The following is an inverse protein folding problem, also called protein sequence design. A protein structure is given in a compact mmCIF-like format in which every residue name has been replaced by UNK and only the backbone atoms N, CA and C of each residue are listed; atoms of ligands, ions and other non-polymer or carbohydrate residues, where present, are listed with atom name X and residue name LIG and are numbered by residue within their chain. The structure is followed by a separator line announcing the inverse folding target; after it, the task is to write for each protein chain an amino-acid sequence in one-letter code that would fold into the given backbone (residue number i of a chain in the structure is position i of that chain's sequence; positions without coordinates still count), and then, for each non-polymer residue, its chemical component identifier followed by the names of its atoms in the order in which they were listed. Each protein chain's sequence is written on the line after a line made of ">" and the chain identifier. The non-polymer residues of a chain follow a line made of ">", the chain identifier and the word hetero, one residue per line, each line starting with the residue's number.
data_IF_064371681542
#
_entry.id   IF_064371681542
#
_cell.length_a   1.000
_cell.length_b   1.000
_cell.length_c   1.000
_cell.angle_alpha   90.00
_cell.angle_beta   90.00
_cell.angle_gamma   90.00
#
_symmetry.space_group_name_H-M   'P 1'
#
loop_
_entity.id
_entity.type
_entity.pdbx_description
1 polymer ?
#
# COMPACT_ATOMS: atom_id res chain seq x y z
N UNK A 1 -19.01 -7.73 -51.82
CA UNK A 1 -17.88 -6.72 -51.76
C UNK A 1 -18.77 -5.05 -52.75
N UNK A 2 -19.04 -4.18 -51.37
CA UNK A 2 -19.60 -2.87 -51.97
C UNK A 2 -19.04 -1.67 -50.80
N UNK A 3 -17.95 -1.07 -51.32
CA UNK A 3 -17.14 -0.26 -50.35
C UNK A 3 -17.53 0.65 -50.74
N UNK A 4 -18.55 2.13 -49.95
CA UNK A 4 -18.83 3.12 -49.57
C UNK A 4 -18.25 3.99 -48.47
N UNK A 5 -17.37 4.79 -49.18
CA UNK A 5 -16.80 5.46 -48.64
C UNK A 5 -16.83 6.86 -48.28
N UNK A 6 -16.49 6.94 -46.49
CA UNK A 6 -16.52 8.08 -46.33
C UNK A 6 -17.13 9.59 -46.64
N UNK A 7 -17.92 10.06 -45.60
CA UNK A 7 -18.52 11.40 -45.41
C UNK A 7 -18.03 12.15 -44.16
N UNK A 8 -17.38 12.72 -44.26
CA UNK A 8 -17.05 13.50 -43.10
C UNK A 8 -17.76 14.30 -43.35
N UNK A 9 -18.50 14.71 -41.82
CA UNK A 9 -19.46 15.70 -41.58
C UNK A 9 -18.78 16.30 -39.91
N UNK A 10 -17.43 17.24 -39.97
CA UNK A 10 -17.38 18.30 -39.03
C UNK A 10 -18.48 18.96 -38.93
N UNK A 11 -19.13 18.72 -37.61
CA UNK A 11 -20.40 19.70 -37.18
C UNK A 11 -19.77 20.32 -35.47
N UNK A 12 -18.91 21.45 -35.77
CA UNK A 12 -18.36 22.20 -34.12
C UNK A 12 -19.85 22.52 -34.20
N UNK A 13 -20.23 22.55 -32.96
CA UNK A 13 -21.62 23.47 -32.75
C UNK A 13 -20.87 23.87 -31.25
N UNK A 14 -19.75 25.05 -31.37
CA UNK A 14 -19.47 25.97 -29.73
C UNK A 14 -20.83 26.40 -29.43
N UNK A 15 -21.08 26.50 -28.37
CA UNK A 15 -22.28 26.97 -27.14
C UNK A 15 -21.19 27.52 -26.28
N UNK A 16 -20.53 28.30 -26.41
CA UNK A 16 -20.08 29.66 -25.15
C UNK A 16 -21.14 29.72 -24.69
N UNK A 17 -20.86 28.82 -23.56
CA UNK A 17 -22.10 28.97 -22.05
C UNK A 17 -21.04 29.60 -21.26
N UNK A 18 -20.76 30.53 -20.78
CA UNK A 18 -19.84 31.53 -20.43
C UNK A 18 -20.94 31.97 -18.93
N UNK A 19 -21.36 30.61 -18.05
CA UNK A 19 -21.38 30.87 -16.65
C UNK A 19 -19.97 31.19 -15.38
N UNK A 20 -19.72 32.11 -15.59
CA UNK A 20 -18.17 32.23 -14.36
C UNK A 20 -19.41 32.07 -13.24
N UNK A 21 -19.14 30.84 -12.64
CA UNK A 21 -18.77 31.04 -11.04
C UNK A 21 -18.00 30.19 -11.05
N UNK A 22 -17.00 31.50 -10.66
CA UNK A 22 -15.67 30.85 -9.61
C UNK A 22 -16.16 29.95 -8.73
N UNK A 23 -16.62 28.65 -8.54
CA UNK A 23 -16.77 27.86 -7.39
C UNK A 23 -14.85 27.98 -6.59
N UNK A 24 -14.88 28.95 -6.10
CA UNK A 24 -14.00 28.09 -4.63
C UNK A 24 -14.05 27.48 -4.03
N UNK A 25 -13.89 25.96 -4.84
CA UNK A 25 -13.57 25.42 -4.21
C UNK A 25 -12.76 25.18 -3.11
N UNK A 26 -12.40 25.78 -1.81
CA UNK A 26 -12.12 25.58 -0.71
C UNK A 26 -11.76 24.01 -0.78
N UNK A 27 -10.77 23.79 -1.19
CA UNK A 27 -10.21 22.19 -1.33
C UNK A 27 -9.74 22.45 0.81
N UNK A 28 -11.01 21.87 1.22
CA UNK A 28 -10.83 21.13 2.52
C UNK A 28 -9.82 20.17 2.22
N UNK A 29 -8.45 20.28 2.99
CA UNK A 29 -7.42 19.87 2.95
C UNK A 29 -7.98 18.78 4.30
N UNK A 30 -8.17 17.52 3.52
CA UNK A 30 -8.53 16.34 3.91
C UNK A 30 -7.78 16.12 5.16
N UNK A 31 -8.40 15.77 6.26
CA UNK A 31 -7.69 15.50 7.90
C UNK A 31 -6.93 14.24 7.83
N UNK A 32 -5.63 13.74 7.83
CA UNK A 32 -5.03 12.75 7.76
C UNK A 32 -4.88 12.25 9.05
N UNK A 33 -5.84 11.29 9.03
CA UNK A 33 -6.10 9.97 9.97
C UNK A 33 -5.35 8.95 10.02
N UNK A 34 -4.73 9.11 11.40
CA UNK A 34 -3.88 7.46 11.73
C UNK A 34 -4.04 6.52 12.53
N UNK A 35 -4.61 5.61 11.53
CA UNK A 35 -4.64 4.46 12.52
C UNK A 35 -4.46 3.92 13.44
N UNK A 36 -4.81 3.75 14.43
CA UNK A 36 -4.64 3.82 16.15
C UNK A 36 -3.97 2.18 16.19
N UNK A 37 -4.88 1.43 15.22
CA UNK A 37 -4.83 -0.42 15.47
C UNK A 37 -3.81 -0.79 14.71
N UNK A 38 -3.10 -1.99 15.04
CA UNK A 38 -2.25 -2.59 13.72
C UNK A 38 -2.51 -4.30 14.43
N UNK A 39 -2.12 -5.19 13.35
CA UNK A 39 -1.67 -6.86 14.40
C UNK A 39 -1.10 -6.64 15.57
N UNK A 40 -1.45 -7.64 16.56
CA UNK A 40 -0.64 -7.54 17.87
C UNK A 40 -0.97 -8.65 18.51
N UNK A 41 -0.28 -9.69 19.22
CA UNK A 41 -0.69 -10.58 19.62
C UNK A 41 0.21 -10.71 20.84
N UNK A 42 0.13 -11.25 22.10
CA UNK A 42 0.83 -11.80 23.15
C UNK A 42 1.05 -13.56 23.32
N UNK A 43 0.78 -14.16 22.13
CA UNK A 43 0.80 -15.34 22.08
C UNK A 43 2.04 -15.67 22.13
N UNK A 44 2.56 -16.73 22.17
CA UNK A 44 3.80 -17.48 22.41
C UNK A 44 4.04 -18.92 22.92
N UNK A 45 4.59 -20.11 22.02
CA UNK A 45 4.17 -21.38 22.04
C UNK A 45 3.32 -22.05 22.31
N UNK A 46 2.42 -21.91 21.18
CA UNK A 46 0.63 -22.01 21.47
C UNK A 46 0.41 -22.34 20.27
N UNK A 47 -0.60 -23.36 20.35
CA UNK A 47 -0.93 -24.16 18.92
C UNK A 47 -1.87 -23.25 18.40
N UNK A 48 -2.01 -22.62 17.14
CA UNK A 48 -3.02 -21.60 16.83
C UNK A 48 -3.77 -22.47 15.65
N UNK A 49 -5.07 -22.35 16.09
CA UNK A 49 -6.80 -22.98 15.56
C UNK A 49 -6.67 -22.02 14.12
N UNK A 50 -6.99 -22.79 12.90
CA UNK A 50 -6.75 -22.42 11.47
C UNK A 50 -7.60 -21.19 11.68
N UNK A 51 -9.06 -20.95 12.08
CA UNK A 51 -9.70 -19.74 12.68
C UNK A 51 -8.78 -18.51 13.04
N UNK A 52 -8.28 -19.20 14.04
CA UNK A 52 -7.52 -17.66 14.20
C UNK A 52 -6.48 -17.04 13.57
N UNK A 53 -5.71 -18.64 12.90
CA UNK A 53 -5.06 -18.18 12.20
C UNK A 53 -5.48 -16.97 10.82
N UNK A 54 -6.33 -17.54 10.09
CA UNK A 54 -7.32 -16.47 8.87
C UNK A 54 -7.06 -15.48 9.58
N UNK A 55 -7.78 -14.94 10.80
CA UNK A 55 -8.25 -13.73 11.71
C UNK A 55 -6.97 -12.71 11.50
N UNK A 56 -5.72 -13.51 12.12
CA UNK A 56 -4.43 -12.82 12.39
C UNK A 56 -3.58 -12.39 10.90
N UNK A 57 -4.05 -13.35 9.82
CA UNK A 57 -3.44 -12.95 8.31
C UNK A 57 -4.34 -12.07 7.98
N UNK A 58 -5.63 -11.82 8.08
CA UNK A 58 -6.27 -10.33 7.80
C UNK A 58 -6.14 -9.36 8.63
N UNK A 59 -5.96 -9.40 9.78
CA UNK A 59 -5.71 -8.40 10.92
C UNK A 59 -4.18 -7.60 9.96
N UNK A 60 -3.20 -8.50 10.19
CA UNK A 60 -1.99 -7.88 9.15
C UNK A 60 -2.19 -7.16 8.08
N UNK A 61 -2.53 -8.17 7.31
CA UNK A 61 -2.67 -7.41 5.78
C UNK A 61 -3.39 -6.24 5.69
N UNK A 62 -4.98 -6.03 6.52
CA UNK A 62 -5.83 -4.79 6.54
C UNK A 62 -5.08 -3.94 7.29
N UNK A 63 -4.26 -4.20 8.28
CA UNK A 63 -3.28 -2.66 9.04
C UNK A 63 -2.24 -2.59 8.09
N UNK A 64 -2.13 -3.39 7.54
CA UNK A 64 -0.67 -2.90 6.26
C UNK A 64 -1.17 -2.12 5.69
N UNK A 65 -2.58 -2.38 4.79
CA UNK A 65 -3.16 -1.63 3.86
C UNK A 65 -3.53 -0.48 3.89
N UNK A 66 -3.95 -0.14 5.58
CA UNK A 66 -4.61 0.89 6.19
C UNK A 66 -3.40 2.07 6.17
N UNK A 67 -2.31 1.41 6.62
CA UNK A 67 -1.56 2.35 7.00
C UNK A 67 -0.49 2.46 5.94
N UNK A 68 -0.56 1.62 4.82
CA UNK A 68 0.07 2.38 3.13
C UNK A 68 -1.04 3.09 2.45
N UNK A 69 -2.40 3.52 2.51
CA UNK A 69 -2.95 4.20 2.39
C UNK A 69 -3.08 5.62 3.19
N UNK A 70 -2.47 5.47 4.42
CA UNK A 70 -2.14 7.22 4.65
C UNK A 70 -0.85 7.38 4.39
N UNK A 71 -0.03 6.33 4.37
CA UNK A 71 1.18 6.73 3.83
C UNK A 71 1.29 7.91 2.67
N UNK A 72 0.26 7.25 1.62
CA UNK A 72 0.16 7.83 0.12
C UNK A 72 -0.37 9.11 -0.09
N UNK A 73 -1.39 9.68 1.18
CA UNK A 73 -2.12 10.84 1.00
C UNK A 73 -1.00 11.49 1.83
N UNK A 74 0.21 11.53 2.05
CA UNK A 74 1.00 12.36 2.52
C UNK A 74 2.16 12.90 1.48
N UNK A 75 2.08 11.84 0.21
CA UNK A 75 2.45 12.18 -1.24
C UNK A 75 1.92 13.85 -1.93
N UNK A 76 0.43 13.30 -1.90
CA UNK A 76 -0.92 13.69 -2.36
C UNK A 76 -1.17 15.38 -1.84
N UNK A 77 -0.40 15.17 -0.95
CA UNK A 77 -0.09 16.79 0.41
C UNK A 77 0.89 17.67 -0.43
N UNK A 78 2.10 16.38 -0.16
CA UNK A 78 3.16 17.06 -1.02
C UNK A 78 3.45 17.64 -2.38
N UNK A 79 2.70 16.70 -3.05
CA UNK A 79 2.57 17.00 -4.28
C UNK A 79 1.22 18.61 -5.07
N UNK A 80 0.49 18.65 -3.85
CA UNK A 80 -0.48 19.51 -4.20
C UNK A 80 -0.24 20.98 -2.90
N UNK A 81 0.42 20.89 -1.98
CA UNK A 81 0.45 21.74 -1.16
C UNK A 81 2.01 22.12 -0.86
N UNK A 82 3.05 21.40 -1.12
CA UNK A 82 4.06 21.41 -1.35
C UNK A 82 4.76 20.55 0.05
N UNK A 83 5.48 21.35 0.32
CA UNK A 83 6.36 20.51 2.18
C UNK A 83 5.48 20.29 3.05
N UNK A 84 5.66 18.79 3.90
CA UNK A 84 4.93 18.72 4.84
C UNK A 84 5.02 19.47 5.80
N UNK A 85 3.98 19.85 6.45
CA UNK A 85 3.57 20.56 7.67
C UNK A 85 4.37 19.63 8.89
N UNK A 86 4.52 20.37 10.06
CA UNK A 86 5.42 20.06 11.38
C UNK A 86 4.38 19.08 11.65
N UNK A 87 3.20 18.74 11.95
CA UNK A 87 2.01 17.99 12.24
C UNK A 87 1.66 16.77 11.48
N UNK A 88 2.03 16.93 9.90
CA UNK A 88 2.38 15.98 8.94
C UNK A 88 3.36 15.42 9.13
N UNK A 89 4.69 15.65 8.96
CA UNK A 89 6.36 15.12 9.44
C UNK A 89 5.95 14.03 10.40
N UNK A 90 5.23 14.36 12.19
CA UNK A 90 5.06 13.50 12.94
C UNK A 90 4.43 12.61 12.55
N UNK A 91 3.28 13.02 11.81
CA UNK A 91 2.32 11.65 11.78
C UNK A 91 2.93 10.49 10.66
N UNK A 92 3.51 10.75 9.42
CA UNK A 92 3.95 10.25 8.74
C UNK A 92 5.00 9.51 9.55
N UNK A 93 6.27 9.87 10.67
CA UNK A 93 6.89 9.38 11.60
C UNK A 93 5.91 8.26 12.04
N UNK A 94 5.18 8.33 12.79
CA UNK A 94 3.89 7.16 13.38
C UNK A 94 3.85 6.48 12.21
N UNK A 95 3.05 7.15 11.36
CA UNK A 95 2.55 5.62 10.10
C UNK A 95 3.74 4.58 9.64
N UNK A 96 5.18 4.96 9.50
CA UNK A 96 6.57 4.52 9.43
C UNK A 96 6.73 3.62 10.69
N UNK A 97 6.60 4.08 11.64
CA UNK A 97 6.59 2.98 13.18
C UNK A 97 5.73 1.96 13.22
N UNK A 98 4.30 2.63 12.83
CA UNK A 98 3.45 1.53 12.67
C UNK A 98 3.96 0.66 12.28
N UNK A 99 4.12 0.62 10.73
CA UNK A 99 4.18 -0.27 10.11
C UNK A 99 5.05 -1.13 10.32
N UNK A 100 6.25 -0.55 10.77
CA UNK A 100 7.32 -1.69 10.94
C UNK A 100 6.76 -2.58 12.40
N UNK A 101 6.63 -1.75 13.35
CA UNK A 101 5.53 -2.71 14.30
C UNK A 101 4.71 -3.95 13.85
N UNK A 102 3.56 -3.46 13.08
CA UNK A 102 2.58 -4.07 12.41
C UNK A 102 3.53 -5.55 11.82
N UNK A 103 4.94 -5.62 10.88
CA UNK A 103 5.55 -6.43 10.56
C UNK A 103 6.23 -7.32 11.80
N UNK A 104 6.56 -6.51 12.91
CA UNK A 104 7.52 -7.03 13.85
C UNK A 104 6.61 -8.36 14.80
N UNK A 105 5.56 -7.40 14.54
CA UNK A 105 4.16 -8.24 16.01
C UNK A 105 3.80 -9.42 15.09
N UNK A 106 3.58 -9.64 13.20
CA UNK A 106 3.30 -10.48 12.75
C UNK A 106 4.32 -12.14 12.89
N UNK A 107 5.57 -11.73 12.67
CA UNK A 107 6.76 -12.11 12.23
C UNK A 107 6.81 -12.71 13.53
N UNK A 108 6.81 -11.96 14.81
CA UNK A 108 6.93 -13.24 16.06
C UNK A 108 5.95 -13.88 16.22
N UNK A 109 5.22 -13.69 16.09
CA UNK A 109 3.78 -14.49 15.81
C UNK A 109 3.98 -15.64 15.38
N UNK A 110 4.41 -15.40 14.05
CA UNK A 110 4.23 -16.50 13.01
C UNK A 110 6.08 -17.85 13.34
N UNK A 111 6.95 -16.97 14.08
CA UNK A 111 8.23 -17.38 14.65
C UNK A 111 7.37 -17.81 15.82
N UNK A 112 6.82 -17.50 16.94
CA UNK A 112 6.82 -17.88 18.14
C UNK A 112 5.41 -19.22 18.47
N UNK A 113 4.84 -19.44 17.82
CA UNK A 113 3.81 -20.30 17.63
C UNK A 113 3.82 -21.52 16.36
N UNK A 114 3.03 -22.61 16.79
CA UNK A 114 2.91 -23.65 15.78
C UNK A 114 1.97 -23.30 15.52
N UNK A 115 1.56 -23.27 14.37
CA UNK A 115 0.90 -22.83 13.23
C UNK A 115 -0.18 -24.35 12.33
N UNK A 116 -1.13 -23.86 11.95
CA UNK A 116 -2.18 -25.15 11.42
C UNK A 116 -1.43 -26.03 10.20
N UNK A 117 -1.84 -27.04 9.67
CA UNK A 117 -0.75 -27.27 8.71
C UNK A 117 -1.13 -26.55 6.93
N UNK A 118 -0.19 -26.93 6.31
CA UNK A 118 -0.17 -25.18 5.31
C UNK A 118 -0.05 -23.87 5.36
N UNK A 119 -0.17 -23.37 6.63
CA UNK A 119 -0.20 -21.84 7.13
C UNK A 119 1.56 -21.63 7.13
N UNK A 120 2.53 -22.51 7.67
CA UNK A 120 3.46 -21.86 8.47
C UNK A 120 4.14 -21.54 6.70
N UNK A 121 4.24 -22.10 5.55
CA UNK A 121 4.95 -21.63 4.21
C UNK A 121 3.90 -20.29 3.75
N UNK A 122 2.88 -20.05 4.14
CA UNK A 122 2.17 -19.87 3.38
C UNK A 122 2.42 -17.97 4.33
N UNK A 123 2.01 -17.82 5.50
CA UNK A 123 2.11 -16.76 6.48
C UNK A 123 4.00 -16.58 6.04
N UNK A 124 4.87 -17.29 6.33
CA UNK A 124 6.16 -16.75 6.01
C UNK A 124 6.12 -15.98 4.38
N UNK A 125 5.51 -16.50 3.70
CA UNK A 125 5.36 -15.61 2.12
C UNK A 125 4.64 -14.73 2.36
N UNK A 126 3.64 -14.40 2.79
CA UNK A 126 2.90 -13.28 3.18
C UNK A 126 3.44 -12.26 4.06
N UNK A 127 4.81 -12.95 4.91
CA UNK A 127 5.63 -11.87 5.85
C UNK A 127 6.36 -11.12 5.38
N UNK A 128 7.14 -11.97 4.11
CA UNK A 128 8.13 -11.60 3.61
C UNK A 128 7.86 -10.78 2.63
N UNK A 129 6.55 -10.76 1.96
CA UNK A 129 6.02 -9.59 1.11
C UNK A 129 6.05 -8.69 1.22
N UNK A 130 5.22 -8.72 2.21
CA UNK A 130 4.53 -7.16 2.75
C UNK A 130 6.08 -6.86 3.53
N UNK A 131 6.39 -7.30 4.40
CA UNK A 131 7.73 -6.37 4.65
C UNK A 131 8.94 -6.17 3.74
N UNK A 132 9.23 -6.79 2.22
CA UNK A 132 10.24 -6.54 1.22
C UNK A 132 9.65 -5.25 0.70
N UNK A 133 7.74 -4.91 0.41
CA UNK A 133 7.28 -4.41 -0.15
C UNK A 133 7.59 -2.52 0.94
N UNK A 134 7.89 -2.93 1.69
CA UNK A 134 7.93 -1.65 3.31
C UNK A 134 8.98 -1.81 2.77
N UNK A 135 10.14 -2.38 2.84
CA UNK A 135 11.78 -1.98 2.92
C UNK A 135 11.92 -1.37 1.46
N UNK A 136 11.41 -1.94 0.80
CA UNK A 136 11.71 -1.02 -0.80
C UNK A 136 10.83 0.41 -0.17
N UNK A 137 10.27 0.82 -0.44
CA UNK A 137 9.16 1.75 -0.29
C UNK A 137 10.30 2.93 0.90
N UNK A 138 10.49 2.01 2.13
CA UNK A 138 11.89 2.55 2.40
C UNK A 138 12.99 3.02 2.49
N UNK A 139 14.02 2.13 1.61
CA UNK A 139 15.06 2.21 0.68
C UNK A 139 14.95 3.58 -0.64
N UNK A 140 13.37 3.86 -1.24
CA UNK A 140 13.09 4.89 -2.17
C UNK A 140 13.00 6.17 -1.19
N UNK A 141 12.76 6.23 -0.47
CA UNK A 141 12.93 7.46 0.65
C UNK A 141 14.23 7.86 1.03
N UNK A 142 14.61 6.75 1.38
CA UNK A 142 16.30 6.92 1.83
C UNK A 142 17.08 7.63 0.82
N UNK A 143 17.21 6.83 -0.47
CA UNK A 143 17.40 7.33 -1.53
C UNK A 143 17.18 8.98 -2.48
N UNK A 144 16.26 9.11 -2.47
CA UNK A 144 15.40 10.71 -2.42
C UNK A 144 16.36 11.84 -1.63
N UNK A 145 16.25 11.20 -0.10
CA UNK A 145 16.69 12.16 0.85
C UNK A 145 18.10 12.41 0.91
N UNK A 146 18.78 11.44 0.50
CA UNK A 146 20.41 11.42 0.04
C UNK A 146 20.60 12.35 -1.44
N UNK A 147 20.04 12.61 -2.61
CA UNK A 147 20.08 13.02 -3.52
C UNK A 147 19.57 14.70 -3.55
N UNK A 148 20.80 15.55 -3.63
CA UNK A 148 20.70 16.91 -4.18
C UNK A 148 19.40 17.36 -5.31
N UNK A 149 18.58 18.36 -4.73
CA UNK A 149 17.50 18.32 -5.85
C UNK A 149 17.56 18.73 -7.37
N UNK A 150 19.29 18.75 -7.90
CA UNK A 150 19.87 18.92 -9.31
C UNK A 150 19.72 17.55 -9.98
N UNK A 151 19.87 16.22 -9.32
CA UNK A 151 20.72 14.93 -9.22
C UNK A 151 19.61 13.93 -9.20
N UNK A 152 18.51 14.54 -9.49
CA UNK A 152 17.24 13.14 -9.61
C UNK A 152 17.21 12.18 -10.08
N UNK A 153 17.88 12.82 -11.45
CA UNK A 153 17.98 11.86 -12.76
C UNK A 153 19.05 10.34 -12.51
N UNK A 154 20.29 10.38 -11.48
CA UNK A 154 20.59 9.40 -10.93
C UNK A 154 20.06 8.16 -9.92
N UNK A 155 18.89 8.48 -9.40
CA UNK A 155 18.12 7.80 -9.03
C UNK A 155 17.73 6.47 -9.92
N UNK A 156 18.72 5.33 -9.37
CA UNK A 156 18.20 4.20 -9.80
C UNK A 156 17.33 2.94 -9.40
N UNK A 157 15.54 3.81 -9.71
CA UNK A 157 14.89 2.72 -8.81
C UNK A 157 14.90 1.51 -9.46
N UNK A 158 15.29 0.98 -10.39
CA UNK A 158 14.98 0.00 -10.92
C UNK A 158 16.03 -1.04 -10.46
N UNK A 159 17.11 -0.48 -9.81
CA UNK A 159 17.87 -0.96 -8.51
C UNK A 159 17.23 -1.31 -7.78
N UNK A 160 16.79 -0.47 -6.97
CA UNK A 160 16.03 -0.75 -5.64
C UNK A 160 15.16 -1.96 -5.79
N UNK A 161 14.02 -1.82 -7.22
CA UNK A 161 12.85 -2.64 -7.13
C UNK A 161 13.41 -4.60 -7.04
N UNK A 162 14.47 -3.92 -8.29
CA UNK A 162 14.83 -5.53 -8.35
C UNK A 162 15.70 -6.40 -7.75
N UNK A 163 15.81 -5.21 -5.71
CA UNK A 163 16.82 -6.07 -5.07
C UNK A 163 15.97 -7.68 -4.17
N UNK A 164 14.65 -7.40 -4.51
CA UNK A 164 13.72 -8.13 -3.76
C UNK A 164 13.09 -9.22 -4.48
N UNK A 165 13.42 -10.27 -4.51
CA UNK A 165 12.83 -11.09 -5.53
C UNK A 165 11.68 -11.90 -4.62
N UNK A 166 11.45 -11.52 -3.30
CA UNK A 166 10.16 -11.86 -2.76
C UNK A 166 8.99 -10.82 -2.96
N UNK A 167 9.41 -9.63 -3.51
CA UNK A 167 8.06 -8.52 -3.83
C UNK A 167 7.99 -8.78 -5.67
N UNK A 168 7.39 -9.77 -5.79
CA UNK A 168 6.88 -9.93 -7.29
C UNK A 168 5.46 -10.53 -7.58
N UNK A 169 4.82 -10.16 -8.65
CA UNK A 169 3.66 -10.53 -8.98
C UNK A 169 3.41 -11.98 -9.21
N UNK A 170 4.29 -12.73 -8.89
CA UNK A 170 4.25 -14.08 -9.09
C UNK A 170 4.21 -14.70 -7.37
N UNK A 171 4.86 -13.89 -6.59
CA UNK A 171 4.37 -14.06 -4.91
C UNK A 171 3.47 -13.40 -4.59
N UNK A 172 2.88 -12.42 -5.08
CA UNK A 172 1.76 -11.97 -4.82
C UNK A 172 0.42 -12.72 -5.32
N UNK A 173 0.28 -13.58 -6.72
CA UNK A 173 -0.64 -14.47 -6.77
C UNK A 173 -0.52 -15.85 -6.01
N UNK A 174 0.83 -16.41 -5.47
CA UNK A 174 0.76 -17.28 -4.51
C UNK A 174 0.19 -16.83 -3.53
N UNK A 175 -0.02 -15.83 -2.85
CA UNK A 175 -0.51 -15.10 -1.39
C UNK A 175 -1.98 -15.12 -1.94
N UNK A 176 -2.56 -14.12 -3.34
CA UNK A 176 -3.99 -14.57 -3.75
C UNK A 176 -4.50 -15.48 -3.70
N UNK A 177 -3.80 -16.96 -4.13
CA UNK A 177 -4.70 -18.29 -4.15
C UNK A 177 -4.43 -18.75 -2.98
N UNK A 178 -3.42 -18.49 -1.89
CA UNK A 178 -3.35 -19.22 -0.63
C UNK A 178 -4.65 -18.32 0.24
N UNK A 179 -5.11 -17.11 0.17
CA UNK A 179 -6.45 -16.32 0.44
C UNK A 179 -7.49 -16.87 0.22
N UNK A 180 -8.01 -16.56 -1.25
CA UNK A 180 -8.75 -17.35 -1.68
C UNK A 180 -9.29 -18.84 -1.19
N UNK A 181 -8.50 -19.90 -1.55
CA UNK A 181 -8.37 -21.21 -1.11
C UNK A 181 -9.22 -21.09 0.82
N UNK A 182 -8.95 -19.99 1.31
CA UNK A 182 -8.75 -20.37 2.30
C UNK A 182 -9.90 -19.59 2.99
N UNK A 183 -10.57 -18.90 2.34
CA UNK A 183 -11.38 -17.73 2.82
C UNK A 183 -11.34 -16.68 3.75
N UNK A 184 -10.09 -16.28 3.29
CA UNK A 184 -9.28 -15.02 4.13
C UNK A 184 -9.74 -13.79 3.31
N UNK A 185 -11.07 -12.86 3.89
CA UNK A 185 -10.98 -11.49 3.32
C UNK A 185 -10.08 -10.66 3.56
N UNK A 186 -9.66 -9.97 2.74
CA UNK A 186 -8.84 -8.87 2.92
C UNK A 186 -8.96 -7.43 2.26
N UNK A 187 -8.58 -6.25 2.41
CA UNK A 187 -8.58 -5.16 1.41
C UNK A 187 -7.36 -5.07 0.90
N UNK A 188 -6.33 -5.69 1.51
CA UNK A 188 -4.75 -5.62 0.76
C UNK A 188 -4.87 -6.37 -1.02
N UNK A 189 -4.35 -5.65 -1.63
CA UNK A 189 -4.06 -6.50 -3.06
C UNK A 189 -4.81 -5.74 -3.94
N UNK A 190 -5.62 -4.43 -3.84
CA UNK A 190 -6.73 -4.07 -4.15
C UNK A 190 -8.38 -4.97 -4.47
N UNK A 191 -8.40 -5.80 -3.35
CA UNK A 191 -9.19 -6.46 -2.71
C UNK A 191 -10.50 -5.73 -2.31
N UNK A 192 -9.85 -4.79 -1.29
CA UNK A 192 -11.15 -3.85 -1.17
C UNK A 192 -12.09 -2.97 -2.05
N UNK A 193 -13.46 -3.00 -1.83
CA UNK A 193 -14.12 -2.11 -2.30
C UNK A 193 -14.27 -0.75 -1.81
#
# INVERSE_FOLDING_TARGET
>A
MKKILISVSLLFVMLLGACSQEESSKEVSKEIVVPTSIFSSAKKDSLIQEEEMKKSIETYLNSNERLSNVSDQFDDVTNSDGNLNKENKKKLKQVKSLIRENDANFSSYISHNTLPSGYEKASQRIYKYIQGTNQMLEDVDQAIDNIDEDSYSDLDIDLIISKDSNVSGREQKKIEKFLDKNEIDTIAFGRGN
#
